data_IF_479311748354
#
_entry.id   IF_479311748354
#
_cell.length_a   1.000
_cell.length_b   1.000
_cell.length_c   1.000
_cell.angle_alpha   90.00
_cell.angle_beta   90.00
_cell.angle_gamma   90.00
#
_symmetry.space_group_name_H-M   'P 1'
#
loop_
_entity.id
_entity.type
_entity.pdbx_description
1 polymer ?
#
# COMPACT_ATOMS: atom_id res chain seq x y z
N UNK A 1 9.20 -15.26 9.51
CA UNK A 1 7.76 -15.51 8.85
C UNK A 1 8.22 -14.39 7.21
N UNK A 2 7.70 -15.25 6.17
CA UNK A 2 8.02 -14.72 5.05
C UNK A 2 6.50 -14.46 4.53
N UNK A 3 6.52 -13.05 4.35
CA UNK A 3 5.33 -12.46 4.06
C UNK A 3 5.05 -12.29 2.43
N UNK A 4 4.77 -12.99 1.49
CA UNK A 4 4.86 -13.17 0.20
C UNK A 4 4.07 -11.69 -0.43
N UNK A 5 4.17 -11.40 -1.95
CA UNK A 5 3.69 -10.64 -2.41
C UNK A 5 2.42 -10.61 -2.66
N UNK A 6 1.02 -9.93 -2.00
CA UNK A 6 -0.51 -10.24 -2.93
C UNK A 6 -0.54 -10.46 -4.23
N UNK A 7 -0.18 -12.20 -4.89
CA UNK A 7 -0.20 -12.36 -5.76
C UNK A 7 -1.67 -12.08 -6.03
N UNK A 8 -2.50 -10.79 -7.83
CA UNK A 8 -3.20 -10.34 -7.64
C UNK A 8 -5.15 -10.93 -7.68
N UNK A 9 -4.46 -12.03 -8.29
CA UNK A 9 -5.57 -13.52 -7.88
C UNK A 9 -6.33 -13.64 -6.31
N UNK A 10 -5.52 -13.27 -5.84
CA UNK A 10 -6.35 -13.50 -4.20
C UNK A 10 -7.22 -12.42 -3.91
N UNK A 11 -7.46 -11.22 -4.45
CA UNK A 11 -8.11 -10.46 -3.82
C UNK A 11 -9.80 -10.13 -4.10
N UNK A 12 -10.79 -10.99 -3.11
CA UNK A 12 -12.73 -10.65 -3.36
C UNK A 12 -12.98 -9.69 -3.30
N UNK A 13 -12.09 -7.98 -3.28
CA UNK A 13 -12.70 -6.88 -3.11
C UNK A 13 -11.85 -5.85 -2.57
N UNK A 14 -12.28 -4.60 -2.48
CA UNK A 14 -11.85 -3.80 -1.50
C UNK A 14 -12.52 -2.11 -1.70
N UNK A 15 -12.18 -1.31 -0.83
CA UNK A 15 -12.86 0.18 -0.46
C UNK A 15 -11.97 0.88 -0.07
N UNK A 16 -11.79 1.67 -0.43
CA UNK A 16 -10.74 3.10 -0.11
C UNK A 16 -11.46 3.90 1.07
N UNK A 17 -10.45 4.09 2.02
CA UNK A 17 -11.02 4.68 3.11
C UNK A 17 -10.31 6.02 3.18
N UNK A 18 -11.12 6.58 3.43
CA UNK A 18 -11.21 8.47 3.65
C UNK A 18 -10.70 8.70 5.15
N UNK A 19 -9.30 9.25 5.52
CA UNK A 19 -9.47 9.57 6.67
C UNK A 19 -9.48 11.41 6.78
N UNK A 20 -11.20 11.86 7.33
CA UNK A 20 -11.05 13.14 7.22
C UNK A 20 -9.80 14.44 7.50
N UNK A 21 -9.62 15.25 6.70
CA UNK A 21 -8.60 15.94 6.54
C UNK A 21 -8.59 17.22 7.58
N UNK A 22 -9.48 17.76 8.12
CA UNK A 22 -10.34 18.79 8.91
C UNK A 22 -10.26 18.11 10.71
N UNK A 23 -10.56 17.05 11.23
CA UNK A 23 -10.15 16.46 12.38
C UNK A 23 -8.90 15.52 13.00
N UNK A 24 -9.13 15.80 14.09
CA UNK A 24 -7.48 15.19 14.94
C UNK A 24 -7.88 13.76 14.25
N UNK A 25 -6.66 13.39 13.59
CA UNK A 25 -6.91 11.93 13.01
C UNK A 25 -6.40 10.88 14.33
N UNK A 26 -7.08 9.82 14.62
CA UNK A 26 -7.18 9.17 15.42
C UNK A 26 -5.29 7.93 14.69
N UNK A 27 -5.35 8.40 13.52
CA UNK A 27 -4.13 7.82 12.52
C UNK A 27 -2.93 8.92 12.65
N UNK A 28 -2.52 9.68 13.17
CA UNK A 28 -1.56 11.05 12.87
C UNK A 28 -0.63 10.56 11.78
N UNK A 29 0.32 9.24 11.82
CA UNK A 29 1.40 8.89 10.58
C UNK A 29 0.58 8.89 9.32
N UNK A 30 -0.61 7.79 8.80
CA UNK A 30 -1.40 7.86 7.94
C UNK A 30 -1.72 9.15 7.61
N UNK A 31 -2.45 10.30 8.38
CA UNK A 31 -2.60 11.32 7.90
C UNK A 31 -1.24 12.08 7.49
N UNK A 32 -0.90 12.38 8.16
CA UNK A 32 0.75 13.01 7.27
C UNK A 32 1.20 12.16 6.35
N UNK A 33 2.02 10.95 6.23
CA UNK A 33 1.96 10.56 4.85
C UNK A 33 0.78 10.64 3.78
N UNK A 34 -0.25 11.12 3.82
CA UNK A 34 -1.30 11.65 3.00
C UNK A 34 -1.06 12.86 2.85
N UNK A 35 -0.52 13.45 3.66
CA UNK A 35 -0.59 15.03 3.03
C UNK A 35 0.55 15.33 2.61
N UNK A 36 1.82 14.79 2.32
CA UNK A 36 3.05 14.90 1.71
C UNK A 36 3.51 13.70 0.47
N UNK A 37 2.29 12.49 0.32
CA UNK A 37 2.42 12.08 -0.83
C UNK A 37 0.94 11.55 -1.03
N UNK A 38 0.66 11.27 -1.98
CA UNK A 38 -0.61 10.96 -2.50
C UNK A 38 -0.86 9.64 -2.53
N UNK A 39 -0.80 9.34 -1.27
CA UNK A 39 -1.39 7.82 -0.61
C UNK A 39 -2.71 7.84 -0.44
N UNK A 40 -3.34 6.61 -0.81
CA UNK A 40 -4.51 6.10 -0.62
C UNK A 40 -4.01 5.15 0.47
N UNK A 41 -5.43 4.77 0.95
CA UNK A 41 -5.71 3.78 2.08
C UNK A 41 -6.75 2.52 1.58
N UNK A 42 -6.51 1.38 1.25
CA UNK A 42 -7.40 0.46 1.17
C UNK A 42 -7.49 -0.40 2.05
N UNK A 43 -8.92 -0.65 2.40
CA UNK A 43 -9.57 -1.93 3.17
C UNK A 43 -9.58 -3.08 2.09
N UNK A 44 -8.75 -3.98 1.91
CA UNK A 44 -9.01 -5.27 1.23
C UNK A 44 -9.69 -6.47 1.77
N UNK A 45 -10.13 -7.53 1.14
CA UNK A 45 -10.22 -8.79 1.83
C UNK A 45 -10.11 -9.96 0.67
N UNK A 46 -8.57 -10.87 1.47
CA UNK A 46 -8.43 -11.64 0.57
C UNK A 46 -8.36 -13.18 0.48
N UNK A 47 -8.77 -13.54 0.15
CA UNK A 47 -9.14 -15.19 -0.38
C UNK A 47 -8.79 -15.87 0.93
N UNK A 48 -9.57 -16.57 1.34
CA UNK A 48 -10.00 -17.33 2.33
C UNK A 48 -9.81 -16.74 3.26
N UNK A 49 -9.92 -15.48 3.60
CA UNK A 49 -9.93 -14.93 4.75
C UNK A 49 -11.03 -13.47 4.96
N UNK A 50 -11.71 -13.83 6.42
CA UNK A 50 -13.07 -13.56 6.54
C UNK A 50 -13.08 -12.21 7.10
N UNK A 51 -11.88 -11.71 7.63
CA UNK A 51 -11.64 -10.50 8.09
C UNK A 51 -10.79 -9.39 7.27
N UNK A 52 -11.42 -8.05 7.17
CA UNK A 52 -10.75 -7.39 6.12
C UNK A 52 -9.48 -6.62 6.17
N UNK A 53 -8.60 -6.64 5.93
CA UNK A 53 -7.36 -5.98 6.05
C UNK A 53 -6.66 -4.64 5.20
N UNK A 54 -5.84 -3.66 5.60
CA UNK A 54 -5.53 -3.00 5.32
C UNK A 54 -4.21 -2.29 4.55
N UNK A 55 -4.30 -1.93 3.61
CA UNK A 55 -2.51 -1.68 3.24
C UNK A 55 -2.70 0.03 2.48
N UNK A 56 -1.49 0.21 2.27
CA UNK A 56 -1.24 1.69 1.82
C UNK A 56 -1.09 1.41 0.28
N UNK A 57 -1.44 2.54 -0.30
CA UNK A 57 -1.06 2.38 -1.97
C UNK A 57 -1.12 4.24 -2.60
N UNK A 58 -0.14 3.65 -3.88
CA UNK A 58 -0.27 4.96 -4.40
C UNK A 58 -1.58 5.44 -4.90
N UNK A 59 -1.49 6.96 -5.45
CA UNK A 59 -2.79 7.85 -5.94
C UNK A 59 -3.93 7.00 -7.19
N UNK A 60 -2.33 6.24 -7.92
CA UNK A 60 -2.69 5.62 -9.03
C UNK A 60 -3.24 4.05 -9.34
N UNK A 61 -3.42 3.52 -7.97
CA UNK A 61 -3.91 2.30 -7.96
C UNK A 61 -4.75 1.84 -8.71
N UNK A 62 -5.55 2.28 -9.51
CA UNK A 62 -7.30 2.20 -10.34
C UNK A 62 -6.18 2.32 -12.08
N UNK A 63 -5.27 3.21 -11.75
CA UNK A 63 -5.03 3.34 -13.71
C UNK A 63 -4.21 2.37 -13.72
N UNK A 64 -2.39 1.97 -12.76
CA UNK A 64 -1.60 1.41 -12.81
C UNK A 64 -1.77 0.17 -11.71
N UNK A 65 -1.29 -1.03 -12.05
CA UNK A 65 -0.85 -1.94 -11.43
C UNK A 65 -0.04 -2.28 -10.73
N UNK A 66 -0.26 -1.35 -9.52
CA UNK A 66 0.56 -0.96 -8.25
C UNK A 66 0.28 -1.99 -7.76
N UNK A 67 1.87 -2.41 -6.48
CA UNK A 67 1.90 -3.04 -5.94
C UNK A 67 1.58 -2.54 -4.51
N UNK A 68 1.08 -3.02 -3.28
CA UNK A 68 0.66 -2.31 -1.89
C UNK A 68 2.08 -2.23 -1.33
N UNK A 69 2.03 -0.65 -1.02
CA UNK A 69 3.37 0.13 -0.44
C UNK A 69 3.55 -0.91 0.83
N UNK A 70 3.03 -1.45 1.17
CA UNK A 70 3.00 -2.18 2.76
C UNK A 70 2.44 -3.77 2.98
N UNK A 71 2.85 -4.07 3.80
CA UNK A 71 1.88 -5.37 4.17
C UNK A 71 0.93 -5.27 4.51
N UNK A 72 -0.44 -6.13 4.85
CA UNK A 72 -1.57 -6.27 4.82
C UNK A 72 -1.72 -6.36 6.39
N UNK A 73 -2.22 -5.05 6.79
CA UNK A 73 -2.74 -4.98 8.20
C UNK A 73 -3.97 -5.36 8.89
N UNK A 74 -4.02 -6.19 9.89
CA UNK A 74 -5.56 -6.46 10.41
C UNK A 74 -6.41 -5.26 10.93
N UNK A 75 -5.57 -3.87 11.17
CA UNK A 75 -6.38 -2.96 11.75
C UNK A 75 -5.27 -1.36 10.98
N UNK A 76 -6.30 -0.37 10.94
CA UNK A 76 -5.75 0.95 10.69
C UNK A 76 -4.82 1.28 11.63
N UNK A 77 -4.76 0.87 12.86
CA UNK A 77 -3.99 1.04 14.24
C UNK A 77 -2.48 0.90 14.04
N UNK A 78 -2.61 -0.64 13.52
CA UNK A 78 -1.29 -1.07 13.11
C UNK A 78 -0.67 -0.59 11.56
N UNK A 79 -1.24 -0.25 11.01
CA UNK A 79 -0.75 0.55 9.77
C UNK A 79 -0.66 1.55 9.90
N UNK A 80 -1.11 2.05 10.83
CA UNK A 80 -0.46 3.57 11.32
C UNK A 80 0.48 3.32 12.23
N UNK A 81 0.59 2.54 12.80
CA UNK A 81 2.11 2.27 13.53
C UNK A 81 2.76 2.01 12.47
N UNK A 82 3.13 1.24 11.59
CA UNK A 82 4.07 0.37 10.98
C UNK A 82 4.19 1.79 9.58
N UNK A 83 3.65 3.11 9.97
CA UNK A 83 3.98 4.34 8.56
C UNK A 83 4.30 4.94 9.38
N UNK A 84 4.14 4.94 11.06
CA UNK A 84 5.39 6.03 12.12
C UNK A 84 7.01 4.80 11.82
N UNK A 85 7.07 3.95 11.92
CA UNK A 85 8.16 3.58 12.06
C UNK A 85 9.12 3.13 10.44
N UNK A 86 8.43 2.62 9.98
CA UNK A 86 9.26 2.41 8.71
C UNK A 86 8.60 3.08 7.09
N UNK A 87 8.87 4.66 7.74
CA UNK A 87 8.05 5.54 6.82
C UNK A 87 9.18 6.37 5.66
N UNK A 88 10.64 5.62 6.04
CA UNK A 88 11.81 5.79 4.87
C UNK A 88 12.00 4.74 3.89
N UNK A 89 11.03 3.26 4.29
CA UNK A 89 10.85 2.43 3.30
C UNK A 89 9.63 2.73 2.79
N UNK A 90 8.75 3.19 2.97
CA UNK A 90 7.20 3.62 2.32
C UNK A 90 8.09 4.54 1.29
N UNK A 91 8.54 5.39 1.98
CA UNK A 91 8.93 6.38 0.68
C UNK A 91 9.78 6.12 -0.21
N UNK A 92 10.88 5.19 -0.11
CA UNK A 92 11.85 4.71 -1.01
C UNK A 92 10.79 3.26 -2.09
N UNK A 93 9.67 2.92 -1.36
CA UNK A 93 9.68 2.04 -2.18
C UNK A 93 8.74 2.69 -3.31
N UNK A 94 7.48 3.82 -2.97
CA UNK A 94 6.93 4.98 -3.55
C UNK A 94 7.83 5.54 -4.67
N UNK A 95 8.86 6.15 -3.97
CA UNK A 95 10.03 6.50 -5.26
C UNK A 95 10.83 5.89 -6.24
N UNK A 96 11.20 4.45 -5.86
CA UNK A 96 11.59 3.35 -6.91
C UNK A 96 11.43 2.06 -6.73
N UNK A 97 10.20 1.83 -6.23
CA UNK A 97 9.71 0.58 -5.82
C UNK A 97 9.08 0.17 -7.76
N UNK A 98 9.11 1.11 -8.27
CA UNK A 98 8.28 0.88 -9.64
C UNK A 98 10.23 0.59 -10.98
N UNK A 99 10.88 1.19 -10.20
CA UNK A 99 11.96 1.60 -11.59
C UNK A 99 12.69 0.09 -11.65
N UNK A 100 12.10 -1.51 -10.66
CA UNK A 100 12.85 -2.45 -10.40
C UNK A 100 11.68 -3.27 -11.53
N UNK A 101 11.01 -3.45 -11.49
CA UNK A 101 10.34 -4.02 -12.95
C UNK A 101 10.23 -3.59 -14.28
N UNK A 102 10.70 -2.05 -14.45
CA UNK A 102 10.82 -1.54 -15.78
C UNK A 102 12.48 -2.12 -16.15
N UNK A 103 13.48 -2.33 -14.96
CA UNK A 103 15.11 -2.42 -15.76
C UNK A 103 14.79 -4.24 -15.62
N UNK A 104 13.78 -4.83 -15.66
CA UNK A 104 13.55 -6.10 -15.36
C UNK A 104 12.84 -6.44 -17.00
N UNK A 105 12.00 -5.25 -17.45
CA UNK A 105 11.50 -5.73 -18.55
C UNK A 105 12.57 -5.46 -19.70
N UNK A 106 13.22 -4.51 -19.56
CA UNK A 106 14.01 -4.07 -20.85
C UNK A 106 15.53 -4.89 -20.39
N UNK A 107 15.53 -5.91 -19.93
CA UNK A 107 16.69 -7.10 -19.95
C UNK A 107 16.18 -8.27 -20.56
N UNK A 108 15.01 -8.63 -20.32
CA UNK A 108 13.84 -10.08 -21.52
C UNK A 108 13.89 -9.15 -22.71
N UNK A 109 14.37 -8.52 -23.53
CA UNK A 109 14.25 -7.75 -24.94
C UNK A 109 15.19 -7.97 -25.53
N UNK A 110 16.76 -8.69 -25.32
CA UNK A 110 17.52 -8.84 -26.25
C UNK A 110 17.25 -10.02 -26.71
N UNK A 111 16.96 -10.07 -28.37
CA UNK A 111 17.45 -11.33 -29.43
C UNK A 111 19.20 -11.93 -28.70
#
# INVERSE_FOLDING_TARGET
>A
MSSSPVENTDLLGGREIHLLRDQPSVFPNLQQLRSEFDFRILEIRLAGSTEPQFVLVTGEYRTVPTAALTPAFASLAELDAYAGTSREDIQHEFLFGFVNDDINLANDGLP
#
